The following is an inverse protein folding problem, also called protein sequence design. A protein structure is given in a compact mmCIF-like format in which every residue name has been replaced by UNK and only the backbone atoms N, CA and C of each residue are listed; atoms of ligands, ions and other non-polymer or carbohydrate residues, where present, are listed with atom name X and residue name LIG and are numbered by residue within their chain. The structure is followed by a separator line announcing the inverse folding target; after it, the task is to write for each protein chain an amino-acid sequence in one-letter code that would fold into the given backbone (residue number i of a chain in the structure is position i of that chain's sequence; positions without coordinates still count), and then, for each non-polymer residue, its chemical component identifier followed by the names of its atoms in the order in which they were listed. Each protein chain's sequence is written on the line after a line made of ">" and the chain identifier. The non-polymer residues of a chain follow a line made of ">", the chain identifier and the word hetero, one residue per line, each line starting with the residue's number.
data_IF_782231757089
#
_entry.id   IF_782231757089
#
_cell.length_a   1.000
_cell.length_b   1.000
_cell.length_c   1.000
_cell.angle_alpha   90.00
_cell.angle_beta   90.00
_cell.angle_gamma   90.00
#
_symmetry.space_group_name_H-M   'P 1'
#
loop_
_entity.id
_entity.type
_entity.pdbx_description
1 polymer ?
#
# COMPACT_ATOMS: atom_id res chain seq x y z
N UNK A 1 30.67 7.98 14.57
CA UNK A 1 29.79 8.12 13.50
C UNK A 1 28.27 6.92 13.79
N UNK A 2 27.57 7.33 13.74
CA UNK A 2 25.74 6.23 14.65
C UNK A 2 25.32 6.10 13.62
N UNK A 3 25.62 4.83 13.46
CA UNK A 3 25.05 3.92 12.71
C UNK A 3 22.93 4.18 13.30
N UNK A 4 22.35 4.41 12.24
CA UNK A 4 21.13 4.65 12.30
C UNK A 4 20.13 2.99 12.13
N UNK A 5 19.65 2.67 13.34
CA UNK A 5 19.39 1.73 12.92
C UNK A 5 17.75 1.34 12.12
N UNK A 6 17.83 0.33 11.41
CA UNK A 6 17.01 0.03 10.25
C UNK A 6 15.62 -0.15 10.55
N UNK A 7 15.15 0.00 11.55
CA UNK A 7 13.77 0.43 12.29
C UNK A 7 13.23 1.79 11.97
N UNK A 8 14.53 2.69 12.63
CA UNK A 8 13.99 4.21 12.18
C UNK A 8 13.89 4.74 10.77
N UNK A 9 14.62 4.02 9.50
CA UNK A 9 14.34 4.23 8.32
C UNK A 9 13.23 3.47 7.84
N UNK A 10 12.52 2.43 8.43
CA UNK A 10 11.32 2.12 7.97
C UNK A 10 10.16 3.07 8.66
N UNK A 11 10.06 3.63 9.61
CA UNK A 11 9.34 4.31 10.20
C UNK A 11 8.98 5.34 9.73
N UNK A 12 10.29 6.27 9.51
CA UNK A 12 10.27 7.28 8.10
C UNK A 12 9.66 7.14 7.17
N UNK A 13 9.66 5.89 6.05
CA UNK A 13 9.50 5.46 5.04
C UNK A 13 7.60 5.42 5.48
N UNK A 14 7.08 5.04 6.05
CA UNK A 14 5.63 4.62 6.52
C UNK A 14 5.05 6.82 6.67
N UNK A 15 5.93 6.75 7.11
CA UNK A 15 5.46 8.58 7.26
C UNK A 15 5.00 9.35 6.10
N UNK A 16 6.17 9.20 5.08
CA UNK A 16 6.89 9.68 3.82
C UNK A 16 5.26 9.68 2.82
N UNK A 17 4.96 10.76 2.50
CA UNK A 17 4.48 11.31 1.88
C UNK A 17 3.82 10.60 0.57
N UNK A 18 5.40 10.26 -0.35
CA UNK A 18 5.37 9.55 -1.38
C UNK A 18 5.18 8.02 -1.46
N UNK A 19 5.05 7.48 -0.08
CA UNK A 19 5.12 6.35 -0.09
C UNK A 19 3.61 6.07 0.08
N UNK A 20 2.85 7.08 0.63
CA UNK A 20 1.09 6.94 0.91
C UNK A 20 0.73 7.17 -0.79
N UNK A 21 1.22 8.37 -1.16
CA UNK A 21 0.46 8.35 -2.51
C UNK A 21 0.66 7.42 -3.74
N UNK A 22 1.52 6.76 -3.65
CA UNK A 22 1.92 4.97 -4.50
C UNK A 22 1.34 4.33 -4.11
N UNK A 23 1.17 4.65 -3.12
CA UNK A 23 0.70 2.78 -2.79
C UNK A 23 -1.37 3.44 -2.68
N UNK A 24 -1.91 4.71 -3.01
CA UNK A 24 -3.17 5.52 -3.41
C UNK A 24 -3.18 4.66 -4.91
N UNK A 25 -2.39 5.41 -5.39
CA UNK A 25 -2.09 5.47 -6.64
C UNK A 25 -2.30 4.10 -7.66
N UNK A 26 -2.25 3.12 -6.95
CA UNK A 26 -1.69 1.49 -7.30
C UNK A 26 -2.42 1.10 -6.66
N UNK A 27 -2.83 0.65 -5.45
CA UNK A 27 -3.20 -0.23 -5.04
C UNK A 27 -4.88 -0.01 -4.74
N UNK A 28 -5.22 1.32 -4.88
CA UNK A 28 -6.89 1.91 -4.62
C UNK A 28 -7.37 1.40 -6.24
N UNK A 29 -6.97 1.55 -7.39
CA UNK A 29 -7.43 1.49 -8.75
C UNK A 29 -7.26 -0.37 -9.09
N UNK A 30 -6.38 -0.59 -8.31
CA UNK A 30 -6.60 -2.09 -8.80
C UNK A 30 -7.65 -3.25 -7.28
N UNK A 31 -7.49 -2.74 -6.15
CA UNK A 31 -8.42 -2.86 -5.94
C UNK A 31 -10.03 -2.75 -5.50
N UNK A 32 -10.40 -2.07 -6.04
CA UNK A 32 -11.56 -1.15 -6.86
C UNK A 32 -12.00 -2.49 -7.77
N UNK A 33 -11.09 -2.23 -8.71
CA UNK A 33 -11.18 -2.94 -10.23
C UNK A 33 -11.66 -4.09 -9.65
N UNK A 34 -10.78 -5.20 -8.51
CA UNK A 34 -11.11 -6.30 -8.03
C UNK A 34 -12.17 -6.62 -7.44
N UNK A 35 -12.26 -5.22 -6.77
CA UNK A 35 -14.45 -5.51 -5.91
C UNK A 35 -15.58 -4.73 -7.50
N UNK A 36 -15.16 -4.44 -8.21
CA UNK A 36 -15.85 -4.05 -9.28
C UNK A 36 -16.15 -5.45 -10.38
N UNK A 37 -15.00 -6.40 -10.36
CA UNK A 37 -15.00 -7.57 -11.25
C UNK A 37 -15.72 -8.96 -10.39
N UNK A 38 -15.40 -8.89 -9.09
CA UNK A 38 -15.83 -9.71 -8.27
C UNK A 38 -17.11 -9.82 -8.01
N UNK A 39 -17.94 -8.75 -7.93
CA UNK A 39 -19.10 -8.54 -7.37
C UNK A 39 -20.01 -7.65 -8.31
N UNK A 40 -19.76 -7.24 -9.53
CA UNK A 40 -20.27 -6.68 -10.35
C UNK A 40 -22.50 -7.27 -10.77
N UNK A 41 -21.75 -8.85 -10.62
CA UNK A 41 -23.08 -9.28 -10.69
C UNK A 41 -23.89 -9.46 -9.72
N UNK A 42 -23.66 -9.33 -8.39
CA UNK A 42 -24.32 -9.13 -7.41
C UNK A 42 -24.42 -7.67 -6.65
N UNK A 43 -24.21 -6.63 -7.63
CA UNK A 43 -24.43 -5.52 -8.06
C UNK A 43 -25.37 -5.14 -9.14
N UNK A 44 -25.25 -5.92 -9.90
CA UNK A 44 -26.60 -5.75 -10.95
C UNK A 44 -27.91 -6.45 -11.01
N UNK A 45 -27.69 -7.45 -9.83
CA UNK A 45 -28.53 -8.06 -9.88
C UNK A 45 -29.49 -7.83 -8.44
N UNK A 46 -28.60 -6.45 -7.52
CA UNK A 46 -29.77 -6.10 -6.54
C UNK A 46 -29.25 -6.69 -5.38
N UNK A 47 -28.76 -7.61 -5.22
CA UNK A 47 -28.15 -8.12 -3.98
C UNK A 47 -27.25 -8.23 -3.34
N UNK A 48 -27.74 -7.01 -2.72
CA UNK A 48 -26.67 -6.49 -1.62
C UNK A 48 -26.76 -6.91 -0.18
N UNK A 49 -25.85 -8.12 -0.28
CA UNK A 49 -25.56 -8.39 1.22
C UNK A 49 -24.40 -7.99 2.21
N UNK A 50 -24.60 -7.99 3.34
CA UNK A 50 -23.34 -7.72 4.49
C UNK A 50 -22.26 -8.37 3.69
N UNK A 51 -21.81 -9.67 3.23
CA UNK A 51 -20.90 -10.13 2.89
C UNK A 51 -20.13 -9.55 1.66
N UNK A 52 -21.05 -9.08 0.57
CA UNK A 52 -20.43 -7.92 -0.29
C UNK A 52 -20.16 -7.15 -0.54
N UNK A 53 -20.76 -6.15 0.63
CA UNK A 53 -20.15 -4.86 1.36
C UNK A 53 -19.12 -5.01 1.98
N UNK A 54 -18.63 -6.03 3.08
CA UNK A 54 -17.47 -6.62 3.86
C UNK A 54 -16.02 -6.45 2.34
N UNK A 55 -16.39 -7.78 1.77
CA UNK A 55 -15.47 -7.72 0.84
C UNK A 55 -15.03 -6.62 -0.25
N UNK A 56 -16.51 -5.69 -0.91
CA UNK A 56 -16.21 -4.03 -1.46
C UNK A 56 -15.15 -3.43 -1.07
N UNK A 57 -15.39 -3.06 0.46
CA UNK A 57 -14.56 -2.40 1.13
C UNK A 57 -13.03 -3.17 1.59
N UNK A 58 -12.72 -4.03 2.09
CA UNK A 58 -11.54 -5.36 2.18
C UNK A 58 -10.82 -5.48 1.12
N UNK A 59 -11.41 -5.34 -0.42
CA UNK A 59 -10.46 -5.37 -1.30
C UNK A 59 -9.43 -4.35 -1.72
N UNK A 60 -10.02 -3.06 -1.55
CA UNK A 60 -9.80 -1.85 -2.05
C UNK A 60 -8.04 -1.83 -1.06
N UNK A 61 -9.16 -1.70 0.38
CA UNK A 61 -7.63 -2.03 1.67
C UNK A 61 -6.49 -2.79 1.52
N UNK A 62 -6.82 -4.29 1.39
CA UNK A 62 -5.70 -4.92 0.75
C UNK A 62 -4.69 -4.70 -0.31
N UNK A 63 -5.21 -4.37 -1.47
CA UNK A 63 -4.38 -4.04 -2.22
C UNK A 63 -3.84 -2.64 -2.26
N UNK A 64 -4.39 -1.67 -1.58
CA UNK A 64 -3.61 -0.58 -0.64
C UNK A 64 -2.63 -0.82 0.03
N UNK A 65 -2.93 -1.45 0.97
CA UNK A 65 -1.99 -1.66 2.01
C UNK A 65 -0.92 -3.15 1.34
N UNK A 66 -0.80 -3.71 0.49
CA UNK A 66 0.21 -4.15 0.16
C UNK A 66 0.73 -3.13 -0.71
N UNK A 67 0.39 -2.50 -1.72
CA UNK A 67 1.19 -1.51 -2.28
C UNK A 67 1.72 -0.54 -1.20
N UNK A 68 1.50 -0.13 -0.30
CA UNK A 68 2.02 0.68 1.12
C UNK A 68 3.02 -0.04 1.74
N UNK A 69 3.34 -1.12 1.79
CA UNK A 69 4.15 -2.17 2.43
C UNK A 69 5.37 -2.10 1.87
N UNK A 70 4.96 -2.07 0.45
CA UNK A 70 5.99 -2.32 -0.87
C UNK A 70 6.95 -1.07 -0.93
N UNK A 71 5.66 0.11 -1.24
CA UNK A 71 6.54 1.48 -1.35
C UNK A 71 7.14 1.57 0.10
N UNK A 72 6.82 1.00 1.27
CA UNK A 72 7.64 1.89 2.54
C UNK A 72 8.99 0.89 2.17
N UNK A 73 9.04 -0.51 1.94
CA UNK A 73 10.22 -0.99 2.04
C UNK A 73 11.12 -0.50 0.96
N UNK A 74 10.98 -0.07 -0.22
CA UNK A 74 12.04 0.34 -0.87
C UNK A 74 11.98 1.68 -1.04
N UNK A 75 11.39 2.73 -0.43
CA UNK A 75 11.56 3.85 0.38
C UNK A 75 13.27 4.06 1.53
N UNK A 76 12.43 2.88 2.48
CA UNK A 76 13.46 2.58 3.24
C UNK A 76 15.07 1.90 2.66
N UNK A 77 14.81 1.42 1.89
CA UNK A 77 16.12 0.65 0.85
C UNK A 77 17.07 1.40 0.48
N UNK A 78 16.27 2.52 -0.42
CA UNK A 78 16.92 3.88 -1.42
C UNK A 78 17.50 4.53 -0.09
N UNK A 79 17.18 4.96 1.05
CA UNK A 79 17.51 5.87 2.39
C UNK A 79 18.98 5.01 2.72
N UNK A 80 18.43 4.09 2.97
CA UNK A 80 20.14 3.13 3.54
C UNK A 80 21.03 3.07 2.28
N UNK A 81 20.84 2.80 1.41
CA UNK A 81 21.97 2.87 -0.04
C UNK A 81 22.31 4.67 -0.36
N UNK A 82 21.82 5.54 0.05
CA UNK A 82 22.35 6.57 -0.28
C UNK A 82 22.85 6.92 1.15
N UNK A 83 22.29 6.78 2.03
CA UNK A 83 23.63 6.85 3.21
C UNK A 83 25.00 6.14 3.59
N UNK A 84 25.10 4.96 2.88
CA UNK A 84 25.97 4.17 2.41
C UNK A 84 27.52 4.88 1.55
N UNK A 85 26.19 5.70 0.71
CA UNK A 85 27.82 6.21 -0.80
C UNK A 85 27.88 7.44 -0.17
N UNK A 86 27.57 8.09 1.25
CA UNK A 86 27.85 9.90 1.21
C UNK A 86 29.02 9.20 2.45
N UNK A 87 28.94 7.97 3.09
CA UNK A 87 30.02 8.03 4.01
C UNK A 87 31.44 6.76 3.52
N UNK A 88 31.49 6.76 2.38
CA UNK A 88 32.54 6.31 1.50
C UNK A 88 33.03 6.94 0.75
#
# INVERSE_FOLDING_TARGET
>A
MAEMPVSRHFREACLAAIVWRRAALLGLPVGLMQAALNQGDHWLAGTVTAAVVTKSILSPCLSFSIAYVSAAATYAENLQRKTSLLSS
#
